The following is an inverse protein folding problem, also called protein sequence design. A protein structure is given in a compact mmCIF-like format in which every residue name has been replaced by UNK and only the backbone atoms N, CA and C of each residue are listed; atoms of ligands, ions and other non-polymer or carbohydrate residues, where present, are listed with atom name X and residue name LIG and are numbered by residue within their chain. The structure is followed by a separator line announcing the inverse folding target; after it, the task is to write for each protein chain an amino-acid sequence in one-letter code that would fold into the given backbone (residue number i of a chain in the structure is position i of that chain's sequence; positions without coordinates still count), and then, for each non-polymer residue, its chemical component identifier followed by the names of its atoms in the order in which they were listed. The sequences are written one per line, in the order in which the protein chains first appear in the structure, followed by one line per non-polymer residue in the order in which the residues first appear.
data_IF_149136876717
#
_entry.id   IF_149136876717
#
_cell.length_a   1.000
_cell.length_b   1.000
_cell.length_c   1.000
_cell.angle_alpha   90.00
_cell.angle_beta   90.00
_cell.angle_gamma   90.00
#
_symmetry.space_group_name_H-M   'P 1'
#
loop_
_entity.id
_entity.type
_entity.pdbx_description
1 polymer ?
#
# COMPACT_ATOMS: atom_id res chain seq x y z
N UNK A 1 3.02 9.25 -10.76
CA UNK A 1 3.92 9.74 -10.07
C UNK A 1 4.29 8.62 -9.02
N UNK A 2 5.39 7.99 -9.42
CA UNK A 2 6.26 7.00 -8.29
C UNK A 2 7.78 7.37 -8.22
N UNK A 3 7.90 7.33 -6.90
CA UNK A 3 9.27 7.95 -6.20
C UNK A 3 9.42 6.78 -4.78
N UNK A 4 10.78 7.19 -4.58
CA UNK A 4 11.01 7.10 -2.91
C UNK A 4 10.41 7.92 -2.22
N UNK A 5 10.59 7.44 -0.98
CA UNK A 5 10.50 8.34 0.13
C UNK A 5 11.22 9.49 0.65
N UNK A 6 12.54 9.14 0.32
CA UNK A 6 13.61 9.93 -0.01
C UNK A 6 13.36 11.04 -1.03
N UNK A 7 12.42 10.85 -1.67
CA UNK A 7 12.72 11.96 -3.00
C UNK A 7 11.14 12.43 -2.81
N UNK A 8 10.35 12.54 -2.13
CA UNK A 8 8.96 12.76 -1.77
C UNK A 8 8.60 14.11 -2.07
N UNK A 9 10.06 15.01 -1.26
CA UNK A 9 9.56 16.21 -1.50
C UNK A 9 10.08 17.28 -2.56
N UNK A 10 10.79 16.68 -2.92
CA UNK A 10 11.46 17.27 -5.01
C UNK A 10 10.40 16.71 -5.40
N UNK A 11 9.94 15.31 -5.35
CA UNK A 11 8.82 15.08 -6.95
C UNK A 11 7.92 15.91 -6.42
N UNK A 12 7.16 16.00 -5.06
CA UNK A 12 6.00 16.99 -5.08
C UNK A 12 5.92 18.17 -5.04
N UNK A 13 6.85 19.53 -4.93
CA UNK A 13 7.53 20.23 -5.45
C UNK A 13 7.81 19.96 -7.45
N UNK A 14 7.82 19.55 -7.67
CA UNK A 14 8.46 19.22 -9.55
C UNK A 14 7.07 18.92 -9.92
N UNK A 15 5.82 18.57 -9.08
CA UNK A 15 5.28 18.23 -10.01
C UNK A 15 3.40 19.08 -9.60
N UNK A 16 4.37 20.43 -8.77
CA UNK A 16 3.10 21.15 -8.38
C UNK A 16 2.01 21.01 -7.56
N UNK A 17 2.34 19.80 -6.96
CA UNK A 17 1.64 19.40 -5.40
C UNK A 17 1.76 20.50 -4.34
N UNK A 18 0.15 21.16 -4.48
CA UNK A 18 0.39 21.98 -3.19
C UNK A 18 -0.94 22.26 -2.07
N UNK A 19 -1.85 21.43 -2.13
CA UNK A 19 -2.60 20.97 -1.61
C UNK A 19 -2.59 19.54 -0.44
N UNK A 20 -3.63 18.78 0.04
CA UNK A 20 -3.17 17.79 0.60
C UNK A 20 -3.43 16.74 -0.81
N UNK A 21 -2.46 15.74 -0.53
CA UNK A 21 -2.36 14.60 -1.37
C UNK A 21 -2.45 13.56 -0.33
N UNK A 22 -2.50 12.46 -0.92
CA UNK A 22 -2.56 10.63 -0.35
C UNK A 22 -1.43 10.15 -0.83
N UNK A 23 -0.62 9.68 0.10
CA UNK A 23 0.38 8.90 0.28
C UNK A 23 -0.09 7.27 -0.12
N UNK A 24 0.91 6.57 -0.92
CA UNK A 24 0.46 5.44 -0.82
C UNK A 24 1.92 4.59 -1.16
N UNK A 25 2.16 4.00 -0.03
CA UNK A 25 3.87 3.43 0.15
C UNK A 25 3.60 2.18 0.03
N UNK A 26 4.55 1.46 -0.76
CA UNK A 26 4.64 -0.21 -1.14
C UNK A 26 4.14 -0.84 -2.37
N UNK A 27 3.41 -1.88 -2.40
CA UNK A 27 3.68 -2.50 -3.59
C UNK A 27 2.11 -3.12 -3.79
N UNK A 28 1.14 -1.98 -3.52
CA UNK A 28 0.04 -2.30 -2.88
C UNK A 28 -1.11 -1.78 -4.88
N UNK A 29 -0.61 -0.89 -4.89
CA UNK A 29 -1.15 -0.11 -6.79
C UNK A 29 -0.37 -0.89 -7.82
N UNK A 30 -0.18 -1.65 -8.10
CA UNK A 30 0.95 -2.85 -8.83
C UNK A 30 -0.70 -3.51 -9.37
N UNK A 31 0.00 -4.42 -10.85
CA UNK A 31 -0.92 -5.06 -11.23
C UNK A 31 -1.35 -6.41 -11.01
N UNK A 32 -0.62 -6.73 -9.46
CA UNK A 32 -0.81 -7.87 -8.57
C UNK A 32 -1.94 -7.61 -8.21
N UNK A 33 -3.27 -8.05 -8.61
CA UNK A 33 -4.46 -8.59 -7.54
C UNK A 33 -4.77 -10.04 -7.02
N UNK A 34 -4.57 -9.45 -5.13
CA UNK A 34 -4.52 -10.95 -4.07
C UNK A 34 -6.08 -10.54 -3.51
N UNK A 35 -6.60 -11.78 -3.67
CA UNK A 35 -8.27 -11.58 -3.04
C UNK A 35 -7.65 -11.79 -1.29
N UNK A 36 -8.81 -10.52 -0.65
CA UNK A 36 -8.43 -10.82 0.72
C UNK A 36 -8.34 -12.07 1.47
N UNK A 37 -7.40 -11.82 2.70
CA UNK A 37 -7.51 -13.35 3.01
C UNK A 37 -8.28 -13.25 4.19
N UNK A 38 -9.43 -11.96 4.65
CA UNK A 38 -9.93 -11.94 5.50
C UNK A 38 -10.84 -13.06 6.44
N UNK A 39 -11.23 -14.24 5.06
CA UNK A 39 -12.15 -14.83 5.46
C UNK A 39 -11.19 -16.41 5.11
N UNK A 40 -10.14 -16.40 4.82
CA UNK A 40 -9.11 -17.19 3.98
C UNK A 40 -8.98 -18.15 5.48
N UNK A 41 -9.46 -19.31 5.68
CA UNK A 41 -9.29 -20.40 6.92
C UNK A 41 -8.48 -20.98 7.23
N UNK A 42 -7.16 -20.50 6.13
CA UNK A 42 -5.90 -20.89 6.16
C UNK A 42 -5.09 -19.80 6.55
N UNK A 43 -5.38 -18.75 6.45
CA UNK A 43 -4.52 -17.69 6.73
C UNK A 43 -4.84 -16.93 8.39
N UNK A 44 -3.76 -17.32 8.91
CA UNK A 44 -3.69 -16.82 10.74
C UNK A 44 -3.40 -15.44 10.97
N UNK A 45 -4.51 -14.89 11.57
CA UNK A 45 -3.78 -13.26 12.09
C UNK A 45 -3.81 -13.34 13.45
N UNK A 46 -3.69 -12.26 14.35
CA UNK A 46 -3.17 -12.42 15.79
C UNK A 46 -4.31 -12.70 16.45
N UNK A 47 -5.71 -12.69 15.94
CA UNK A 47 -6.95 -12.50 16.85
C UNK A 47 -7.20 -14.22 16.25
N UNK A 48 -7.15 -14.52 15.61
CA UNK A 48 -7.59 -15.54 14.53
C UNK A 48 -6.78 -16.46 13.99
N UNK A 49 -6.46 -18.15 14.99
CA UNK A 49 -5.94 -19.31 14.75
C UNK A 49 -6.55 -20.08 13.02
N UNK A 50 -5.50 -20.45 12.19
CA UNK A 50 -6.00 -21.13 11.11
C UNK A 50 -6.59 -22.51 11.25
N UNK A 51 -7.51 -22.74 10.51
CA UNK A 51 -7.94 -23.97 10.74
C UNK A 51 -7.20 -25.14 9.48
N UNK A 52 -7.43 -26.20 9.98
CA UNK A 52 -6.77 -27.66 9.11
C UNK A 52 -7.59 -28.01 7.95
#
# INVERSE_FOLDING_TARGET
MRCTVAQLAETAEKNGIRKTALITVGDFLGDDYALSKLYDKTFETEFRKAEK
#
